data_IF_113305211065
#
_entry.id   IF_113305211065
#
_cell.length_a   1.000
_cell.length_b   1.000
_cell.length_c   1.000
_cell.angle_alpha   90.00
_cell.angle_beta   90.00
_cell.angle_gamma   90.00
#
_symmetry.space_group_name_H-M   'P 1'
#
loop_
_entity.id
_entity.type
_entity.pdbx_description
1 polymer ?
#
# COMPACT_ATOMS: atom_id res chain seq x y z
N UNK A 1 -10.97 11.70 9.45
CA UNK A 1 -10.22 12.75 8.83
C UNK A 1 -10.05 12.74 7.61
N UNK A 2 -10.12 14.13 6.48
CA UNK A 2 -10.38 14.22 5.39
C UNK A 2 -8.97 14.37 4.47
N UNK A 3 -9.25 13.66 3.74
CA UNK A 3 -7.42 13.74 2.71
C UNK A 3 -8.10 14.55 1.52
N UNK A 4 -6.78 14.92 0.96
CA UNK A 4 -7.29 15.80 -0.28
C UNK A 4 -7.58 14.90 -1.64
N UNK A 5 -7.93 15.38 -2.89
CA UNK A 5 -7.98 14.66 -3.85
C UNK A 5 -6.96 13.87 -4.54
N UNK A 6 -5.44 14.77 -4.09
CA UNK A 6 -4.07 14.21 -4.54
C UNK A 6 -4.12 12.80 -3.64
N UNK A 7 -3.84 12.77 -2.08
CA UNK A 7 -4.07 12.11 -1.33
C UNK A 7 -4.77 10.72 -1.54
N UNK A 8 -6.43 11.09 -2.09
CA UNK A 8 -6.88 9.97 -1.90
C UNK A 8 -6.61 9.36 -3.39
N UNK A 9 -5.88 10.02 -4.19
CA UNK A 9 -5.91 9.41 -5.73
C UNK A 9 -4.79 8.43 -5.51
N UNK A 10 -3.66 8.80 -4.35
CA UNK A 10 -2.10 8.40 -4.30
C UNK A 10 -2.96 6.48 -3.47
N UNK A 11 -3.69 6.81 -2.68
CA UNK A 11 -4.28 5.66 -1.96
C UNK A 11 -4.83 4.87 -2.99
N UNK A 12 -5.62 5.06 -3.60
CA UNK A 12 -6.23 4.54 -5.20
C UNK A 12 -5.02 3.67 -5.78
N UNK A 13 -3.85 4.57 -6.33
CA UNK A 13 -2.32 4.10 -6.74
C UNK A 13 -1.92 2.52 -5.97
N UNK A 14 -2.18 3.14 -4.57
CA UNK A 14 -1.64 1.55 -3.80
C UNK A 14 -2.44 0.68 -3.89
N UNK A 15 -3.50 0.81 -3.78
CA UNK A 15 -4.90 -0.48 -3.74
C UNK A 15 -4.31 -0.92 -5.45
N UNK A 16 -4.34 -0.06 -6.77
CA UNK A 16 -3.99 -1.01 -7.86
C UNK A 16 -2.61 -1.63 -7.90
N UNK A 17 -1.85 -1.06 -7.61
CA UNK A 17 -0.22 -2.03 -7.49
C UNK A 17 -0.60 -2.95 -6.73
N UNK A 18 -0.89 -3.38 -5.57
CA UNK A 18 -1.39 -4.65 -5.00
C UNK A 18 -2.14 -5.42 -6.81
N UNK A 19 -3.17 -4.85 -6.84
CA UNK A 19 -4.00 -5.76 -7.78
C UNK A 19 -2.79 -5.99 -8.80
N UNK A 20 -2.01 -5.33 -9.26
CA UNK A 20 -1.55 -5.52 -10.79
C UNK A 20 -0.37 -6.38 -10.02
N UNK A 21 0.16 -6.87 -8.70
CA UNK A 21 1.09 -7.49 -8.43
C UNK A 21 0.27 -9.08 -8.16
N UNK A 22 -0.60 -9.19 -7.95
CA UNK A 22 -1.73 -10.25 -7.30
C UNK A 22 -2.04 -10.99 -9.38
N UNK A 23 -1.80 -9.74 -10.02
CA UNK A 23 -2.51 -10.21 -11.46
C UNK A 23 -0.73 -10.72 -12.22
N UNK A 24 -0.04 -10.58 -11.22
CA UNK A 24 1.55 -11.67 -12.35
C UNK A 24 1.88 -10.07 -13.15
N UNK A 25 1.43 -8.70 -13.03
CA UNK A 25 2.00 -7.51 -13.99
C UNK A 25 2.96 -6.70 -13.60
N UNK A 26 3.46 -6.76 -12.43
CA UNK A 26 4.44 -6.26 -11.83
C UNK A 26 5.09 -6.77 -10.67
N UNK A 27 6.44 -6.88 -10.70
CA UNK A 27 7.02 -7.58 -9.80
C UNK A 27 6.97 -7.12 -8.73
N UNK A 28 7.73 -8.17 -7.50
CA UNK A 28 7.53 -8.02 -5.98
C UNK A 28 8.43 -6.00 -5.09
N UNK A 29 9.68 -6.60 -5.62
CA UNK A 29 10.58 -5.10 -5.48
C UNK A 29 9.78 -3.85 -6.19
N UNK A 30 9.12 -3.72 -7.34
CA UNK A 30 8.62 -2.92 -8.35
C UNK A 30 7.08 -2.68 -7.15
N UNK A 31 6.38 -3.73 -6.51
CA UNK A 31 5.34 -3.00 -5.47
C UNK A 31 5.95 -2.43 -4.31
N UNK A 32 7.05 -3.23 -3.90
CA UNK A 32 7.37 -2.43 -2.59
C UNK A 32 7.73 -0.42 -2.55
N UNK A 33 8.00 -0.46 -3.95
CA UNK A 33 8.96 0.74 -3.90
C UNK A 33 8.05 1.71 -4.32
N UNK A 34 6.51 1.07 -4.99
CA UNK A 34 6.00 1.82 -5.58
C UNK A 34 5.02 2.08 -4.38
N UNK A 35 4.89 1.77 -3.38
CA UNK A 35 3.98 1.38 -2.68
C UNK A 35 4.98 2.98 -1.27
N UNK A 36 5.96 2.91 -1.10
CA UNK A 36 6.57 3.60 -0.48
C UNK A 36 6.60 5.22 -1.04
N UNK A 37 6.95 5.29 -2.15
CA UNK A 37 6.82 6.33 -3.23
C UNK A 37 5.66 7.04 -3.13
N UNK A 38 4.36 6.29 -2.92
CA UNK A 38 2.67 6.66 -3.29
C UNK A 38 2.73 7.53 -1.74
N UNK A 39 3.24 6.84 -0.48
CA UNK A 39 3.26 6.92 1.08
C UNK A 39 3.94 8.73 1.12
N UNK A 40 4.91 9.10 0.06
CA UNK A 40 6.02 9.93 0.14
C UNK A 40 5.48 11.50 -0.59
N UNK A 41 4.93 10.63 -1.61
CA UNK A 41 4.14 11.68 -2.84
C UNK A 41 2.89 12.27 -2.14
N UNK A 42 2.55 11.63 -0.70
CA UNK A 42 1.26 12.17 -0.40
C UNK A 42 1.40 13.10 0.47
N UNK A 43 2.44 13.46 1.07
CA UNK A 43 2.84 14.08 2.18
C UNK A 43 1.92 14.17 2.78
N UNK A 44 1.68 12.82 3.96
CA UNK A 44 0.53 12.78 4.84
C UNK A 44 0.95 13.24 6.16
N UNK A 45 0.43 14.34 6.79
CA UNK A 45 0.55 14.78 8.02
C UNK A 45 0.17 14.21 9.14
N UNK A 46 -0.65 13.20 9.05
CA UNK A 46 -1.43 12.60 9.68
C UNK A 46 -0.16 11.06 10.22
N UNK A 47 1.03 11.80 12.19
CA UNK A 47 1.68 10.46 12.06
C UNK A 47 1.25 9.26 12.42
N UNK A 48 -0.04 9.41 13.37
CA UNK A 48 -0.55 7.64 13.14
C UNK A 48 -0.56 7.12 11.94
N UNK A 49 -1.46 7.57 11.46
CA UNK A 49 -1.76 7.32 10.22
C UNK A 49 -0.51 6.64 9.12
N UNK A 50 0.56 7.36 9.55
CA UNK A 50 1.98 6.89 8.83
C UNK A 50 2.83 6.01 9.82
N UNK A 51 2.65 5.97 11.06
CA UNK A 51 2.97 5.24 11.59
C UNK A 51 2.15 3.27 11.22
N UNK A 52 0.74 3.68 11.21
CA UNK A 52 0.48 2.49 11.29
C UNK A 52 0.36 2.03 9.95
N UNK A 53 0.76 2.64 8.94
CA UNK A 53 1.10 2.49 7.23
C UNK A 53 2.51 1.67 7.20
N UNK A 54 3.53 2.24 8.16
CA UNK A 54 5.03 1.65 7.97
C UNK A 54 4.86 0.40 9.13
N UNK A 55 3.53 0.01 9.62
CA UNK A 55 3.87 -0.80 10.30
C UNK A 55 3.20 -2.74 9.67
N UNK A 56 2.50 -1.82 8.69
CA UNK A 56 2.17 -2.95 7.41
C UNK A 56 2.96 -3.20 6.52
N UNK A 57 3.44 -2.11 6.22
CA UNK A 57 4.79 -1.93 4.91
C UNK A 57 5.60 -2.95 5.24
N UNK A 58 6.31 -2.74 6.59
CA UNK A 58 7.61 -2.91 6.89
C UNK A 58 7.97 -4.31 6.71
N UNK A 59 6.89 -5.37 6.89
CA UNK A 59 7.44 -6.34 6.57
C UNK A 59 7.63 -6.93 5.37
N UNK A 60 6.75 -6.11 4.21
CA UNK A 60 7.07 -6.20 3.38
C UNK A 60 8.13 -5.82 2.55
N UNK A 61 8.77 -4.43 3.30
CA UNK A 61 10.16 -4.06 2.44
C UNK A 61 11.36 -5.24 3.39
N UNK A 62 11.20 -5.80 4.63
CA UNK A 62 12.30 -7.06 4.98
C UNK A 62 12.05 -7.97 4.24
N UNK A 63 10.74 -8.16 3.44
CA UNK A 63 10.41 -9.69 2.61
C UNK A 63 11.48 -9.47 1.45
N UNK A 64 11.30 -8.46 1.32
CA UNK A 64 11.68 -7.56 -0.26
C UNK A 64 13.18 -7.36 -0.54
N UNK A 65 13.83 -6.92 0.51
CA UNK A 65 15.58 -6.90 1.00
C UNK A 65 16.26 -8.19 1.08
N UNK A 66 14.88 -9.28 1.48
CA UNK A 66 15.99 -10.69 1.89
C UNK A 66 15.12 -11.31 0.53
N UNK A 67 14.39 -11.26 -0.26
CA UNK A 67 14.17 -12.08 -1.09
C UNK A 67 14.30 -11.52 -2.33
N UNK A 68 13.95 -10.77 -2.33
CA UNK A 68 13.58 -9.79 -3.50
C UNK A 68 12.35 -10.53 -4.46
N UNK A 69 12.70 -10.35 -5.86
CA UNK A 69 11.67 -11.20 -6.47
C UNK A 69 11.54 -12.20 -7.03
N UNK A 70 12.25 -12.91 -5.79
CA UNK A 70 12.49 -14.41 -5.87
C UNK A 70 11.32 -14.79 -4.67
N UNK A 71 10.35 -13.96 -4.20
CA UNK A 71 9.60 -14.20 -2.75
C UNK A 71 8.24 -14.43 -3.90
N UNK A 72 7.67 -15.91 -2.83
CA UNK A 72 6.95 -16.63 -3.51
C UNK A 72 5.42 -15.79 -3.26
N UNK A 73 4.19 -16.11 -4.39
CA UNK A 73 3.09 -15.65 -3.54
C UNK A 73 2.40 -15.96 -2.40
N UNK A 74 2.67 -17.16 -1.66
CA UNK A 74 2.42 -17.30 -0.45
C UNK A 74 3.55 -16.99 0.47
N UNK A 75 4.72 -16.42 0.66
CA UNK A 75 5.25 -15.76 1.29
C UNK A 75 5.07 -14.11 1.27
N UNK A 76 4.15 -13.69 0.13
CA UNK A 76 4.39 -12.22 0.33
C UNK A 76 2.52 -12.50 0.44
N UNK A 77 1.29 -13.13 0.43
CA UNK A 77 -0.04 -12.80 0.67
C UNK A 77 -0.51 -12.38 1.87
N UNK A 78 0.01 -13.19 3.15
CA UNK A 78 -0.03 -13.00 4.53
C UNK A 78 0.12 -11.36 4.80
N UNK A 79 1.35 -10.38 4.29
CA UNK A 79 1.42 -8.94 4.43
C UNK A 79 0.33 -8.12 3.95
N UNK A 80 0.92 -8.67 2.17
CA UNK A 80 0.01 -7.94 1.36
C UNK A 80 -1.44 -8.27 1.71
N UNK A 81 -1.87 -9.24 2.12
CA UNK A 81 -3.60 -8.98 2.48
C UNK A 81 -3.48 -8.04 3.22
N UNK A 82 -2.67 -8.03 4.38
CA UNK A 82 -3.21 -7.05 5.42
C UNK A 82 -2.69 -5.65 5.10
N UNK A 83 -2.17 -5.03 4.43
CA UNK A 83 -1.69 -3.89 3.49
C UNK A 83 -3.21 -3.71 2.72
N UNK A 84 -3.45 -4.50 2.04
CA UNK A 84 -4.92 -3.90 1.38
C UNK A 84 -5.71 -3.64 2.23
N UNK A 85 -5.95 -4.85 3.31
CA UNK A 85 -7.32 -4.43 3.77
C UNK A 85 -7.00 -3.23 5.26
N UNK A 86 -5.57 -2.80 5.27
CA UNK A 86 -5.15 -1.69 5.82
C UNK A 86 -5.88 -0.51 4.81
N UNK A 87 -5.39 -0.41 3.64
CA UNK A 87 -5.75 0.58 3.09
C UNK A 87 -7.12 0.62 2.76
N UNK A 88 -7.84 -0.36 2.21
CA UNK A 88 -9.06 -0.16 2.09
C UNK A 88 -10.07 -0.15 3.00
N UNK A 89 -9.87 0.01 4.28
CA UNK A 89 -10.54 0.27 5.50
C UNK A 89 -10.35 1.04 6.66
N UNK A 90 -9.08 1.63 6.42
CA UNK A 90 -8.66 3.17 7.00
C UNK A 90 -9.65 3.93 6.96
N UNK A 91 -10.16 4.54 7.63
CA UNK A 91 -11.56 6.05 7.50
C UNK A 91 -10.98 7.29 6.89
N UNK A 92 -10.91 7.02 5.77
CA UNK A 92 -10.65 8.65 5.12
C UNK A 92 -9.44 8.20 3.47
N UNK A 93 -8.69 7.13 3.97
CA UNK A 93 -7.44 7.13 3.12
C UNK A 93 -7.96 6.57 1.98
N UNK A 94 -8.53 5.88 1.70
CA UNK A 94 -9.14 5.77 0.26
C UNK A 94 -10.73 5.30 0.33
N UNK A 95 -11.51 6.89 0.78
CA UNK A 95 -12.64 7.24 0.62
C UNK A 95 -13.64 7.38 -0.90
N UNK A 96 -13.98 5.94 -0.81
CA UNK A 96 -14.92 6.14 -2.20
C UNK A 96 -15.85 6.85 -1.69
N UNK A 97 -15.76 8.32 -2.33
CA UNK A 97 -16.90 9.15 -2.13
C UNK A 97 -18.11 8.48 -2.75
N UNK A 98 -18.63 8.22 -1.60
CA UNK A 98 -20.17 7.37 -2.33
C UNK A 98 -20.93 9.08 -2.24
N UNK A 99 -20.82 9.11 -3.91
CA UNK A 99 -21.65 9.89 -5.10
C UNK A 99 -23.14 9.18 -4.93
N UNK A 100 -23.84 9.60 -3.35
CA UNK A 100 -25.10 10.45 -3.15
C UNK A 100 -25.41 11.81 -3.37
#
# INVERSE_FOLDING_TARGET
MQFNEHQNRLCYDMIGMIEDYRKGKTQYTALVYGLEGALDAGEFNNKVLVEQWYNYWTPLEILSATKGDSATTDDVDKYLSAMDFFLRNQPGFCDQGDGE
#
